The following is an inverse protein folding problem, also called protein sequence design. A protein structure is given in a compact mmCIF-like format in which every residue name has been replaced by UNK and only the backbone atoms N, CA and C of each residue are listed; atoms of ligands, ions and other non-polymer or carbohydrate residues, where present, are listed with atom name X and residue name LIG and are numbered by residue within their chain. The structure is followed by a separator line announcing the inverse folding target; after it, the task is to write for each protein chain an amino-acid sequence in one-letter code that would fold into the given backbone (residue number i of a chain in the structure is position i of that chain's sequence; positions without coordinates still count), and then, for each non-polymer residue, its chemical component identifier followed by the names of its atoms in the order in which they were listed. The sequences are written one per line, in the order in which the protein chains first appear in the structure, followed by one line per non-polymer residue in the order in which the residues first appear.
data_IF_955323927146
#
_entry.id   IF_955323927146
#
_cell.length_a   1.000
_cell.length_b   1.000
_cell.length_c   1.000
_cell.angle_alpha   90.00
_cell.angle_beta   90.00
_cell.angle_gamma   90.00
#
_symmetry.space_group_name_H-M   'P 1'
#
loop_
_entity.id
_entity.type
_entity.pdbx_description
1 polymer ?
#
# COMPACT_ATOMS: atom_id res chain seq x y z
N UNK A 1 -57.19 37.39 17.82
CA UNK A 1 -56.06 37.69 18.79
C UNK A 1 -54.27 36.48 18.86
N UNK A 2 -54.85 35.35 17.88
CA UNK A 2 -53.83 34.32 18.32
C UNK A 2 -52.51 34.11 17.34
N UNK A 3 -52.43 35.16 16.22
CA UNK A 3 -51.92 35.02 14.75
C UNK A 3 -50.53 35.69 15.62
N UNK A 4 -50.32 36.59 16.21
CA UNK A 4 -49.41 37.11 16.23
C UNK A 4 -48.41 37.64 17.39
N UNK A 5 -48.46 35.95 18.04
CA UNK A 5 -47.28 35.41 18.98
C UNK A 5 -46.24 34.86 18.49
N UNK A 6 -47.05 33.71 17.32
CA UNK A 6 -46.51 32.92 17.02
C UNK A 6 -44.72 33.31 16.38
N UNK A 7 -45.06 34.92 15.63
CA UNK A 7 -43.43 35.05 14.77
C UNK A 7 -42.70 35.92 15.77
N UNK A 8 -42.85 35.78 16.80
CA UNK A 8 -42.08 36.34 17.57
C UNK A 8 -40.74 34.97 18.86
N UNK A 9 -41.83 34.35 18.54
CA UNK A 9 -40.80 32.72 18.88
C UNK A 9 -39.69 32.77 18.40
N UNK A 10 -40.50 32.59 16.78
CA UNK A 10 -38.80 31.82 15.95
C UNK A 10 -37.57 32.86 15.27
N UNK A 11 -37.57 34.10 15.85
CA UNK A 11 -36.74 35.40 16.08
C UNK A 11 -36.06 35.20 17.33
N UNK A 12 -36.51 34.05 18.26
CA UNK A 12 -35.19 34.23 19.72
C UNK A 12 -34.61 32.80 19.77
N UNK A 13 -35.03 31.70 18.86
CA UNK A 13 -34.44 30.31 18.81
C UNK A 13 -33.17 30.16 18.19
N UNK A 14 -32.82 31.05 17.50
CA UNK A 14 -31.54 31.40 16.97
C UNK A 14 -30.24 31.55 17.40
N UNK A 15 -30.12 31.81 19.08
CA UNK A 15 -28.84 31.31 19.42
C UNK A 15 -28.98 30.55 20.39
N UNK A 16 -29.86 29.76 20.40
CA UNK A 16 -29.92 28.60 21.80
C UNK A 16 -30.18 27.34 21.11
N UNK A 17 -30.31 27.00 19.83
CA UNK A 17 -29.72 25.88 19.23
C UNK A 17 -28.56 25.23 19.28
N UNK A 18 -28.23 23.98 20.70
CA UNK A 18 -26.94 23.91 20.66
C UNK A 18 -26.31 23.07 19.40
N UNK A 19 -25.16 23.11 18.81
CA UNK A 19 -24.55 21.97 18.11
C UNK A 19 -24.26 21.18 18.31
N UNK A 20 -25.68 20.22 18.00
CA UNK A 20 -25.42 19.11 18.02
C UNK A 20 -24.71 18.31 16.36
N UNK A 21 -23.86 18.71 16.15
CA UNK A 21 -22.84 18.25 14.93
C UNK A 21 -22.05 17.12 15.30
N UNK A 22 -22.12 16.93 16.69
CA UNK A 22 -21.05 16.53 17.16
C UNK A 22 -21.83 14.97 17.40
N UNK A 23 -23.39 15.36 17.41
CA UNK A 23 -24.12 13.75 17.38
C UNK A 23 -24.62 13.35 16.38
N UNK A 24 -24.17 13.79 15.28
CA UNK A 24 -23.73 13.45 13.77
C UNK A 24 -22.34 12.83 13.76
N UNK A 25 -22.45 11.32 14.16
CA UNK A 25 -21.17 10.87 14.59
C UNK A 25 -20.80 10.99 13.34
N UNK A 26 -19.64 11.52 12.84
CA UNK A 26 -18.55 11.09 10.88
C UNK A 26 -18.30 9.79 11.44
N UNK A 27 -18.73 8.82 10.97
CA UNK A 27 -18.58 7.68 10.69
C UNK A 27 -16.74 7.41 10.55
N UNK A 28 -16.11 6.80 11.61
CA UNK A 28 -14.56 6.92 11.76
C UNK A 28 -14.11 6.94 10.64
N UNK A 29 -13.97 7.53 9.51
CA UNK A 29 -13.01 7.20 8.47
C UNK A 29 -12.54 5.81 8.11
N UNK A 30 -12.99 5.19 7.35
CA UNK A 30 -12.60 3.67 7.03
C UNK A 30 -11.41 3.49 6.61
N UNK A 31 -10.68 2.74 7.55
CA UNK A 31 -9.07 3.14 7.03
C UNK A 31 -8.87 2.47 6.03
N UNK A 32 -7.59 2.87 5.04
CA UNK A 32 -7.49 2.56 3.50
C UNK A 32 -7.16 1.55 3.53
N UNK A 33 -7.71 0.79 2.53
CA UNK A 33 -7.68 -0.40 2.12
C UNK A 33 -7.27 -0.58 0.51
N UNK A 34 -6.19 -1.92 0.26
CA UNK A 34 -5.69 -1.74 -0.79
C UNK A 34 -6.79 -2.62 -1.17
N UNK A 35 -7.50 -2.19 -2.86
CA UNK A 35 -8.37 -3.49 -3.52
C UNK A 35 -7.38 -4.71 -3.94
N UNK A 36 -8.39 -5.80 -4.14
CA UNK A 36 -7.93 -7.59 -4.22
C UNK A 36 -7.07 -6.87 -5.40
N UNK A 37 -7.60 -6.21 -6.52
CA UNK A 37 -6.19 -6.12 -7.82
C UNK A 37 -4.91 -5.14 -7.69
N UNK A 38 -5.31 -3.75 -6.88
CA UNK A 38 -4.28 -3.77 -6.41
C UNK A 38 -3.03 -4.71 -5.57
N UNK A 39 -3.67 -5.83 -4.72
CA UNK A 39 -2.72 -6.47 -4.04
C UNK A 39 -2.13 -7.45 -4.76
N UNK A 40 -3.02 -8.09 -5.91
CA UNK A 40 -2.13 -9.24 -7.15
C UNK A 40 -1.23 -8.47 -7.87
N UNK A 41 -1.87 -7.24 -8.80
CA UNK A 41 -0.65 -6.45 -9.76
C UNK A 41 0.89 -6.59 -8.33
N UNK A 42 0.25 -5.63 -7.49
CA UNK A 42 1.89 -5.85 -6.74
C UNK A 42 2.81 -6.80 -6.70
N UNK A 43 1.73 -8.48 -5.99
CA UNK A 43 2.41 -9.28 -5.66
C UNK A 43 3.30 -9.94 -7.24
N UNK A 44 2.85 -10.03 -8.20
CA UNK A 44 3.27 -10.09 -9.13
C UNK A 44 4.80 -9.31 -9.36
N UNK A 45 4.27 -7.80 -9.10
CA UNK A 45 5.63 -7.10 -9.60
C UNK A 45 6.60 -7.38 -8.42
N UNK A 46 6.59 -7.71 -6.97
CA UNK A 46 7.61 -8.14 -5.87
C UNK A 46 8.03 -9.50 -6.34
N UNK A 47 7.60 -10.32 -6.90
CA UNK A 47 7.50 -11.83 -6.75
C UNK A 47 8.76 -11.88 -7.87
N UNK A 48 8.91 -10.58 -8.94
CA UNK A 48 9.78 -10.56 -10.35
C UNK A 48 11.63 -9.53 -9.73
N UNK A 49 11.30 -9.39 -8.75
CA UNK A 49 12.32 -8.38 -7.85
C UNK A 49 13.67 -9.43 -7.07
N UNK A 50 14.23 -9.45 -7.66
CA UNK A 50 15.36 -10.64 -6.79
C UNK A 50 15.56 -9.75 -5.00
N UNK A 51 16.29 -10.53 -4.11
CA UNK A 51 15.93 -9.85 -2.38
C UNK A 51 16.95 -9.23 -2.27
N UNK A 52 17.66 -9.23 -3.28
CA UNK A 52 19.18 -8.03 -2.95
C UNK A 52 18.54 -7.04 -3.29
N UNK A 53 17.76 -6.38 -4.59
CA UNK A 53 17.49 -5.71 -5.01
C UNK A 53 16.06 -4.43 -4.14
N UNK A 54 15.63 -5.45 -3.51
CA UNK A 54 14.07 -4.92 -2.63
C UNK A 54 14.87 -3.69 -2.16
N UNK A 55 16.33 -4.05 -1.09
CA UNK A 55 16.68 -2.46 -0.30
C UNK A 55 16.44 -1.43 -0.62
N UNK A 56 17.13 -1.28 -2.25
CA UNK A 56 16.88 -0.07 -3.21
C UNK A 56 16.03 0.37 -4.12
N UNK A 57 15.01 -0.89 -3.81
CA UNK A 57 13.56 -0.11 -4.61
C UNK A 57 12.76 0.43 -3.42
N UNK A 58 12.86 -0.06 -1.94
CA UNK A 58 12.25 0.52 -1.52
C UNK A 58 12.78 1.61 -0.39
N UNK A 59 14.11 2.18 -1.05
CA UNK A 59 14.49 3.19 -0.41
C UNK A 59 14.25 4.27 -1.79
N UNK A 60 13.97 4.24 -2.98
CA UNK A 60 13.66 4.97 -3.89
C UNK A 60 11.97 5.30 -4.02
N UNK A 61 11.45 4.62 -3.28
CA UNK A 61 10.15 4.27 -2.93
C UNK A 61 9.73 5.84 -2.11
N UNK A 62 10.37 5.23 -0.70
CA UNK A 62 10.63 6.11 0.17
C UNK A 62 11.08 7.48 -0.05
N UNK A 63 11.87 7.80 -0.66
CA UNK A 63 12.59 9.50 -1.13
C UNK A 63 11.24 10.00 -2.25
N UNK A 64 10.31 9.12 -2.88
CA UNK A 64 9.60 9.56 -3.74
C UNK A 64 8.05 10.27 -2.72
N UNK A 65 7.68 9.16 -1.86
CA UNK A 65 6.61 9.18 -1.36
C UNK A 65 7.00 10.77 -0.48
N UNK A 66 8.08 10.66 0.37
CA UNK A 66 8.57 12.22 0.92
C UNK A 66 8.99 13.26 -0.27
N UNK A 67 8.67 13.46 -1.36
CA UNK A 67 9.09 14.39 -2.36
C UNK A 67 8.14 14.70 -2.57
N UNK A 68 6.80 13.96 -3.19
CA UNK A 68 5.22 13.82 -4.06
C UNK A 68 4.16 14.12 -3.02
N UNK A 69 4.84 13.66 -1.70
CA UNK A 69 3.47 13.89 -0.65
C UNK A 69 2.10 13.18 -1.06
N UNK A 70 2.06 12.10 -1.65
CA UNK A 70 0.90 11.77 -1.86
C UNK A 70 0.10 11.63 -1.24
N UNK A 71 -1.46 11.17 -1.74
CA UNK A 71 -2.63 10.95 -0.34
C UNK A 71 -3.00 9.75 -0.69
N UNK A 72 -3.38 8.74 0.22
CA UNK A 72 -3.10 7.87 0.69
C UNK A 72 -3.59 5.95 -0.65
N UNK A 73 -4.67 7.21 -1.27
CA UNK A 73 -4.89 6.31 -2.58
C UNK A 73 -4.50 6.24 -3.81
N UNK A 74 -3.01 7.33 -3.72
CA UNK A 74 -2.13 7.12 -4.96
C UNK A 74 -0.85 6.14 -4.74
N UNK A 75 -0.70 5.97 -3.41
CA UNK A 75 1.05 5.53 -2.76
C UNK A 75 0.71 4.15 -3.96
N UNK A 76 -0.18 3.02 -3.53
CA UNK A 76 -0.35 1.87 -4.24
C UNK A 76 0.41 2.22 -6.37
N UNK A 77 -0.30 2.90 -6.66
CA UNK A 77 -0.05 3.61 -7.96
C UNK A 77 1.61 3.79 -8.23
N UNK A 78 1.57 4.86 -7.22
CA UNK A 78 3.30 5.38 -6.79
C UNK A 78 4.16 4.43 -6.64
N UNK A 79 4.05 3.07 -5.58
CA UNK A 79 4.82 2.16 -5.54
C UNK A 79 4.89 0.75 -7.20
N UNK A 80 3.61 0.98 -7.82
CA UNK A 80 3.85 0.31 -9.01
C UNK A 80 4.38 0.68 -10.09
N UNK A 81 4.77 1.80 -9.96
CA UNK A 81 5.44 2.44 -11.24
C UNK A 81 7.34 2.32 -10.16
N UNK A 82 7.62 2.49 -9.08
CA UNK A 82 8.86 2.00 -8.97
C UNK A 82 9.06 0.66 -9.07
N UNK A 83 8.25 -0.27 -8.87
CA UNK A 83 8.17 -2.19 -8.83
C UNK A 83 8.51 -1.91 -10.46
N UNK A 84 7.83 -1.25 -11.59
CA UNK A 84 8.11 -1.30 -12.85
C UNK A 84 9.30 -1.28 -13.34
N UNK A 85 9.67 0.28 -13.11
CA UNK A 85 11.20 0.75 -12.73
C UNK A 85 12.19 -0.67 -13.17
N UNK A 86 12.09 -1.31 -11.33
CA UNK A 86 13.39 -2.01 -11.04
C UNK A 86 12.90 -3.07 -11.81
N UNK A 87 12.15 -3.68 -12.33
CA UNK A 87 11.64 -4.98 -12.94
C UNK A 87 12.97 -4.57 -14.27
N UNK A 88 12.50 -3.75 -14.81
CA UNK A 88 12.87 -2.99 -16.42
C UNK A 88 14.18 -2.99 -16.12
N UNK A 89 15.18 -1.99 -15.16
CA UNK A 89 16.28 -1.88 -14.67
C UNK A 89 17.25 -3.11 -15.05
N UNK A 90 16.40 -4.53 -14.56
CA UNK A 90 17.00 -6.04 -14.30
C UNK A 90 16.84 -6.59 -15.21
N UNK A 91 15.86 -6.51 -15.71
CA UNK A 91 15.91 -7.02 -17.51
C UNK A 91 17.18 -6.63 -18.21
N UNK A 92 17.24 -5.20 -18.16
CA UNK A 92 18.00 -4.46 -18.94
C UNK A 92 19.45 -4.83 -18.64
N UNK A 93 19.98 -5.47 -17.25
CA UNK A 93 21.06 -5.92 -17.02
C UNK A 93 21.11 -7.23 -17.39
N UNK A 94 20.12 -8.06 -16.92
CA UNK A 94 20.38 -9.37 -17.66
C UNK A 94 20.62 -9.52 -19.09
N UNK A 95 20.14 -8.87 -19.86
CA UNK A 95 20.28 -8.74 -21.37
C UNK A 95 21.91 -8.33 -21.80
N UNK A 96 22.43 -7.67 -20.87
CA UNK A 96 23.70 -7.01 -21.11
C UNK A 96 24.38 -8.15 -20.13
N UNK A 97 24.67 -9.14 -19.77
CA UNK A 97 25.08 -10.35 -18.87
C UNK A 97 24.47 -11.67 -19.08
N UNK A 98 24.88 -11.94 -20.47
CA UNK A 98 25.03 -13.19 -21.03
C UNK A 98 25.43 -13.90 -20.56
N UNK A 99 25.85 -15.48 -20.51
CA UNK A 99 25.69 -16.94 -20.00
C UNK A 99 25.86 -16.91 -18.53
N UNK A 100 27.07 -15.92 -17.93
CA UNK A 100 28.13 -16.68 -17.05
C UNK A 100 27.36 -16.03 -15.91
N UNK A 101 26.19 -15.93 -15.76
CA UNK A 101 24.93 -15.99 -14.28
C UNK A 101 23.87 -17.05 -14.22
N UNK A 102 23.72 -17.92 -15.56
CA UNK A 102 22.83 -19.11 -16.16
C UNK A 102 23.56 -19.92 -15.54
N UNK A 103 24.88 -20.29 -15.24
CA UNK A 103 25.25 -21.09 -14.30
C UNK A 103 25.12 -21.64 -12.63
N UNK A 104 25.18 -20.07 -12.21
CA UNK A 104 24.72 -19.43 -10.79
C UNK A 104 23.61 -20.34 -10.77
N UNK A 105 22.62 -19.79 -10.89
CA UNK A 105 21.50 -20.20 -10.79
C UNK A 105 20.81 -21.65 -10.95
N UNK A 106 21.72 -22.58 -12.15
CA UNK A 106 21.30 -23.85 -11.94
C UNK A 106 21.81 -24.72 -10.90
N UNK A 107 22.77 -23.92 -9.68
CA UNK A 107 23.57 -24.13 -9.29
C UNK A 107 21.83 -24.62 -8.29
N UNK A 108 20.88 -24.61 -7.88
CA UNK A 108 19.72 -25.23 -7.14
C UNK A 108 20.09 -26.89 -6.57
N UNK A 109 20.97 -26.72 -5.32
CA UNK A 109 21.25 -27.87 -4.75
C UNK A 109 22.09 -29.16 -5.28
N UNK A 110 22.87 -28.56 -5.07
CA UNK A 110 24.36 -29.77 -4.44
C UNK A 110 23.63 -30.01 -3.38
N UNK A 111 23.40 -31.25 -2.57
CA UNK A 111 22.59 -31.80 -1.71
C UNK A 111 23.35 -31.09 -0.61
N UNK A 112 22.32 -30.60 0.16
CA UNK A 112 23.03 -30.49 2.05
C UNK A 112 21.60 -31.43 2.34
N UNK A 113 21.82 -32.72 2.26
CA UNK A 113 21.48 -33.99 2.67
C UNK A 113 20.65 -33.54 4.11
N UNK A 114 19.82 -33.44 4.09
CA UNK A 114 18.43 -33.53 4.79
C UNK A 114 19.13 -33.12 6.58
N UNK A 115 18.80 -31.13 6.48
CA UNK A 115 18.83 -31.05 7.73
C UNK A 115 17.25 -31.21 8.23
N UNK A 116 16.73 -32.25 9.01
CA UNK A 116 15.31 -32.09 9.02
C UNK A 116 14.65 -30.66 9.60
N UNK A 117 14.45 -29.47 9.18
CA UNK A 117 13.79 -28.45 9.10
C UNK A 117 12.36 -28.42 8.84
N UNK A 118 11.85 -29.78 9.54
CA UNK A 118 10.08 -29.88 9.77
C UNK A 118 9.24 -30.24 10.25
N UNK A 119 10.26 -30.25 11.69
CA UNK A 119 9.66 -30.39 13.02
C UNK A 119 8.96 -30.32 13.26
N UNK A 120 8.81 -28.78 13.25
CA UNK A 120 7.46 -28.00 14.31
C UNK A 120 6.69 -26.65 13.27
N UNK A 121 6.10 -27.04 11.89
CA UNK A 121 4.93 -26.37 10.89
C UNK A 121 4.38 -26.21 12.29
N UNK A 122 3.95 -25.07 12.88
CA UNK A 122 2.50 -24.65 13.78
C UNK A 122 1.39 -24.38 12.86
N UNK A 123 1.16 -25.39 12.58
CA UNK A 123 -0.55 -25.45 11.79
C UNK A 123 -1.38 -24.28 12.75
N UNK A 124 -1.24 -23.11 12.24
CA UNK A 124 -2.04 -22.30 13.13
C UNK A 124 -3.70 -22.33 12.06
#
# INVERSE_FOLDING_TARGET
LERATEGRRRRRSSSSTADYSWLANNPTPQPYQLTPNDLLELQDLCAKIPPAQCGPAIVRFRRLVSQMEPEVHEVPRLFRTVLRDCVDEINENDNLQTPNTFFEKQQRSKSLSFVTFRTKFRTG
#
